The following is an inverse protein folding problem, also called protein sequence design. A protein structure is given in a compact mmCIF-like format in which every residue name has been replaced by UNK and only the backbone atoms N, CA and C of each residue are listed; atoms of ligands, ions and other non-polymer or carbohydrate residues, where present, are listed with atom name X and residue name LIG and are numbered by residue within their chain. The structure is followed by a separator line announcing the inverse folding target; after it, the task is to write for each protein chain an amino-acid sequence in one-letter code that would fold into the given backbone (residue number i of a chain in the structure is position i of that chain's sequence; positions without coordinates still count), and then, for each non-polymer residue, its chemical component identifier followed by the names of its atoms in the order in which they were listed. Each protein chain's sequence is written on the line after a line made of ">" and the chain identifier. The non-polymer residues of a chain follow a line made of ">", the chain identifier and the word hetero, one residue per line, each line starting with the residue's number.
data_IF_622513668082
#
_entry.id   IF_622513668082
#
_cell.length_a   1.000
_cell.length_b   1.000
_cell.length_c   1.000
_cell.angle_alpha   90.00
_cell.angle_beta   90.00
_cell.angle_gamma   90.00
#
_symmetry.space_group_name_H-M   'P 1'
#
loop_
_entity.id
_entity.type
_entity.pdbx_description
1 polymer ?
#
# COMPACT_ATOMS: atom_id res chain seq x y z
N UNK A 1 0.41 43.36 28.04
CA UNK A 1 1.56 42.03 28.48
C UNK A 1 2.39 41.68 27.89
N UNK A 2 3.21 41.90 28.27
CA UNK A 2 4.95 41.02 27.95
C UNK A 2 4.80 40.12 26.98
N UNK A 3 5.50 39.71 26.22
CA UNK A 3 5.50 38.19 25.72
C UNK A 3 5.61 37.41 26.99
N UNK A 4 6.82 37.85 27.32
CA UNK A 4 7.58 36.85 28.74
C UNK A 4 6.39 36.58 29.23
N UNK A 5 5.85 37.52 29.79
CA UNK A 5 4.63 37.40 31.43
C UNK A 5 3.51 36.65 30.83
N UNK A 6 3.29 36.47 29.58
CA UNK A 6 2.21 35.51 29.06
C UNK A 6 2.04 34.34 29.51
N UNK A 7 0.96 33.80 30.37
CA UNK A 7 0.82 32.60 31.25
C UNK A 7 1.27 31.34 30.47
N UNK A 8 0.73 31.00 29.00
CA UNK A 8 1.63 30.22 28.24
C UNK A 8 3.20 30.57 27.88
N UNK A 9 3.52 31.07 27.91
CA UNK A 9 5.21 31.19 27.96
C UNK A 9 5.87 30.69 29.22
N UNK A 10 4.99 30.98 30.35
CA UNK A 10 5.70 31.04 31.19
C UNK A 10 5.04 29.40 31.43
N UNK A 11 3.84 28.74 31.27
CA UNK A 11 4.04 27.40 31.46
C UNK A 11 4.80 26.32 30.31
N UNK A 12 5.54 26.99 29.42
CA UNK A 12 6.11 26.14 28.64
C UNK A 12 6.84 26.32 28.65
N UNK A 13 8.19 27.44 29.26
CA UNK A 13 9.53 27.16 29.78
C UNK A 13 9.65 26.29 31.28
N UNK A 14 8.04 26.09 32.16
CA UNK A 14 8.29 25.46 33.06
C UNK A 14 8.57 23.30 32.70
N UNK A 15 7.62 23.59 31.70
CA UNK A 15 7.62 22.27 31.58
C UNK A 15 8.90 22.00 30.89
N UNK A 16 9.65 22.75 29.70
CA UNK A 16 11.05 22.37 29.26
C UNK A 16 12.12 22.43 30.37
N UNK A 17 11.36 22.86 31.38
CA UNK A 17 13.03 22.80 32.46
C UNK A 17 12.68 21.69 33.31
N UNK A 18 11.01 21.05 33.66
CA UNK A 18 10.83 19.47 34.40
C UNK A 18 10.68 18.33 33.85
N UNK A 19 10.64 18.66 32.31
CA UNK A 19 11.10 17.14 31.36
C UNK A 19 11.94 17.58 30.21
N UNK A 20 13.25 16.82 30.92
CA UNK A 20 14.43 17.18 29.87
C UNK A 20 14.18 16.03 28.59
N UNK A 21 14.16 15.72 27.14
CA UNK A 21 13.83 14.91 26.24
C UNK A 21 14.54 13.72 26.74
N UNK A 22 13.83 12.53 27.00
CA UNK A 22 14.36 11.72 26.87
C UNK A 22 15.33 10.33 26.13
N UNK A 23 16.28 10.17 26.07
CA UNK A 23 16.55 9.55 25.27
C UNK A 23 15.79 8.60 24.49
N UNK A 24 15.54 7.80 22.75
CA UNK A 24 14.52 7.29 22.67
C UNK A 24 15.94 6.71 21.79
N UNK A 25 15.65 5.06 22.56
CA UNK A 25 16.13 4.08 21.90
C UNK A 25 15.40 3.16 21.00
N UNK A 26 16.06 2.70 19.63
CA UNK A 26 15.32 1.49 18.39
C UNK A 26 14.55 0.45 19.44
N UNK A 27 15.16 -0.04 20.30
CA UNK A 27 14.14 -1.08 21.08
C UNK A 27 13.38 -0.79 21.93
N UNK A 28 13.47 0.56 22.39
CA UNK A 28 12.38 1.13 23.67
C UNK A 28 11.56 1.60 22.06
N UNK A 29 11.57 2.68 20.70
CA UNK A 29 10.99 2.97 19.78
C UNK A 29 10.00 1.41 19.43
N UNK A 30 10.82 0.68 18.79
CA UNK A 30 9.89 -0.81 18.21
C UNK A 30 8.75 -1.18 19.52
N UNK A 31 9.24 -1.25 20.65
CA UNK A 31 8.00 -1.49 21.87
C UNK A 31 7.17 -0.55 22.03
N UNK A 32 7.11 0.41 21.78
CA UNK A 32 6.10 1.43 21.79
C UNK A 32 4.90 1.43 20.73
N UNK A 33 5.80 1.41 19.14
CA UNK A 33 4.95 0.93 18.30
C UNK A 33 4.48 -0.20 18.05
N UNK A 34 5.10 -1.75 18.61
CA UNK A 34 4.24 -3.07 18.47
C UNK A 34 3.07 -2.63 20.00
N UNK A 35 3.33 -2.32 20.42
CA UNK A 35 2.43 -2.20 22.00
C UNK A 35 1.31 -0.85 21.40
N UNK A 36 1.37 0.25 20.23
CA UNK A 36 0.43 0.55 19.67
C UNK A 36 -0.91 0.55 18.88
N UNK A 37 -0.20 -1.57 18.51
CA UNK A 37 -0.75 -2.22 17.84
C UNK A 37 -0.47 -2.26 16.42
N UNK A 38 0.86 -2.42 16.23
CA UNK A 38 1.67 -3.00 14.57
C UNK A 38 1.75 -4.02 14.90
N UNK A 39 1.98 -5.08 13.68
CA UNK A 39 2.38 -6.68 14.19
C UNK A 39 3.52 -6.73 13.95
N UNK A 40 4.28 -5.57 13.53
CA UNK A 40 5.98 -5.63 13.21
C UNK A 40 6.34 -4.14 12.63
N UNK A 41 7.22 -3.79 13.15
CA UNK A 41 7.75 -2.44 12.72
C UNK A 41 9.40 -2.56 12.46
N UNK A 42 10.23 -1.42 12.03
CA UNK A 42 11.49 -1.58 11.63
C UNK A 42 11.65 -0.13 11.93
N UNK A 43 13.08 0.58 11.86
CA UNK A 43 13.14 1.71 11.93
C UNK A 43 14.54 1.86 10.49
N UNK A 44 14.59 3.19 10.43
CA UNK A 44 15.45 3.49 9.54
C UNK A 44 15.77 4.80 9.48
N UNK A 45 17.10 5.52 9.18
CA UNK A 45 17.92 6.64 8.70
C UNK A 45 17.02 7.15 7.61
N UNK A 46 16.70 8.40 7.26
CA UNK A 46 16.72 9.91 6.97
C UNK A 46 17.62 9.35 5.47
N UNK A 47 18.99 9.25 5.80
CA UNK A 47 20.50 9.47 4.98
C UNK A 47 20.79 7.93 4.37
N UNK A 48 19.66 6.95 4.96
CA UNK A 48 19.83 5.47 3.84
C UNK A 48 20.39 5.70 2.33
N UNK A 49 21.16 5.36 1.84
CA UNK A 49 21.74 5.55 0.51
C UNK A 49 20.10 5.13 -0.39
N UNK A 50 19.42 3.74 0.16
CA UNK A 50 18.76 3.00 -0.78
C UNK A 50 16.91 3.91 -0.99
N UNK A 51 17.11 5.30 0.04
CA UNK A 51 16.14 6.13 -0.31
C UNK A 51 16.38 7.55 -0.13
N UNK A 52 17.27 8.20 -1.01
CA UNK A 52 17.71 8.82 -1.83
C UNK A 52 16.92 9.85 -2.74
N UNK A 53 16.40 8.89 -3.83
CA UNK A 53 15.03 9.16 -4.35
C UNK A 53 13.84 10.13 -3.95
N UNK A 54 14.04 9.69 -2.37
CA UNK A 54 12.43 10.32 -2.06
C UNK A 54 12.66 11.32 -0.50
N UNK A 55 14.38 11.51 -0.45
CA UNK A 55 14.69 12.29 0.55
C UNK A 55 13.99 13.50 0.61
N UNK A 56 14.46 14.60 -0.23
CA UNK A 56 13.83 15.65 -0.63
C UNK A 56 11.84 15.71 -0.70
N UNK A 57 11.42 14.85 -1.20
CA UNK A 57 10.17 15.32 -0.83
C UNK A 57 9.72 15.17 1.12
N UNK A 58 10.34 14.16 1.26
CA UNK A 58 9.78 13.71 2.54
C UNK A 58 10.64 15.45 3.62
N UNK A 59 11.67 15.98 3.01
CA UNK A 59 12.28 17.27 4.33
C UNK A 59 11.51 18.17 3.77
N UNK A 60 11.17 18.18 2.63
CA UNK A 60 10.29 19.21 2.20
C UNK A 60 8.81 19.13 3.04
N UNK A 61 8.17 18.40 3.16
CA UNK A 61 6.99 17.95 4.23
C UNK A 61 7.31 18.18 5.79
N UNK A 62 8.66 17.87 5.97
CA UNK A 62 8.78 17.63 7.27
C UNK A 62 10.96 17.92 7.27
N UNK A 63 11.29 19.34 7.47
CA UNK A 63 12.54 19.81 7.63
C UNK A 63 13.47 19.03 8.57
N UNK A 64 12.62 18.54 9.45
CA UNK A 64 13.90 18.06 10.83
C UNK A 64 13.64 16.61 10.81
N UNK A 65 13.42 15.96 9.69
CA UNK A 65 12.75 14.57 9.66
C UNK A 65 14.21 13.67 9.91
N UNK A 66 14.40 13.11 10.71
CA UNK A 66 15.94 11.93 10.63
C UNK A 66 15.56 10.62 10.68
N UNK A 67 14.41 10.18 11.41
CA UNK A 67 14.33 8.28 11.08
C UNK A 67 13.03 8.36 10.87
N UNK A 68 12.56 7.36 9.62
CA UNK A 68 11.66 6.96 8.98
C UNK A 68 11.18 5.33 10.34
N UNK A 69 10.05 5.55 10.77
CA UNK A 69 9.49 4.48 11.33
C UNK A 69 8.74 3.57 10.48
N UNK A 70 8.60 2.52 9.85
CA UNK A 70 8.13 1.30 9.08
C UNK A 70 7.06 0.71 9.97
N UNK A 71 6.18 0.44 9.85
CA UNK A 71 4.94 -0.28 9.91
C UNK A 71 4.20 -1.26 9.53
N UNK A 72 4.11 -2.51 10.26
CA UNK A 72 2.70 -3.57 9.37
C UNK A 72 2.12 -3.69 9.96
N UNK A 73 0.52 -3.69 9.40
CA UNK A 73 -0.49 -4.25 9.96
C UNK A 73 -0.56 -5.61 8.86
N UNK A 74 -1.15 -6.64 9.70
CA UNK A 74 -1.15 -8.09 8.70
C UNK A 74 -3.18 -7.61 8.66
N UNK A 75 -2.66 -8.66 7.62
CA UNK A 75 -3.98 -8.65 6.50
C UNK A 75 -4.71 -10.28 6.77
N UNK A 76 -6.09 -10.68 6.78
CA UNK A 76 -6.39 -11.78 7.36
C UNK A 76 -6.18 -13.00 5.98
N UNK A 77 -5.42 -13.98 5.89
CA UNK A 77 -5.13 -14.83 4.55
C UNK A 77 -6.55 -15.61 3.61
N UNK A 78 -7.20 -15.34 4.71
CA UNK A 78 -9.00 -16.17 4.18
C UNK A 78 -9.69 -15.49 3.28
N UNK A 79 -9.61 -14.04 3.60
CA UNK A 79 -10.22 -12.83 2.49
C UNK A 79 -9.50 -12.31 1.37
N UNK A 80 -8.00 -12.43 1.75
CA UNK A 80 -6.86 -11.79 0.35
C UNK A 80 -7.26 -13.01 -0.39
N UNK A 81 -7.27 -14.46 0.13
CA UNK A 81 -7.06 -15.41 -0.81
C UNK A 81 -8.08 -15.62 -1.94
N UNK A 82 -9.49 -15.15 -1.33
CA UNK A 82 -10.78 -15.22 -1.67
C UNK A 82 -10.93 -14.91 -3.26
N UNK A 83 -11.99 -15.30 -4.13
CA UNK A 83 -12.16 -15.07 -5.44
C UNK A 83 -13.25 -13.96 -5.05
N UNK A 84 -14.13 -13.90 -4.03
CA UNK A 84 -14.99 -13.01 -3.94
C UNK A 84 -14.65 -11.35 -3.15
N UNK A 85 -14.04 -10.55 -4.15
CA UNK A 85 -13.28 -9.45 -4.49
C UNK A 85 -13.80 -8.43 -3.74
N UNK A 86 -14.93 -8.74 -3.20
CA UNK A 86 -15.72 -7.59 -1.70
C UNK A 86 -14.80 -7.85 -0.63
N UNK A 87 -14.56 -9.15 -0.23
CA UNK A 87 -13.62 -9.34 1.01
C UNK A 87 -12.68 -8.61 0.67
N UNK A 88 -11.64 -8.71 0.06
CA UNK A 88 -10.45 -8.38 -0.34
C UNK A 88 -10.40 -7.09 -0.14
N UNK A 89 -11.62 -6.18 -0.42
CA UNK A 89 -11.61 -4.61 -0.76
C UNK A 89 -11.88 -4.06 0.68
N UNK A 90 -12.86 -5.38 1.55
CA UNK A 90 -13.21 -4.83 3.12
C UNK A 90 -11.79 -4.69 4.01
N UNK A 91 -11.00 -5.83 3.34
CA UNK A 91 -10.09 -6.28 4.29
C UNK A 91 -8.62 -4.99 4.28
N UNK A 92 -8.90 -4.26 2.88
CA UNK A 92 -7.98 -3.42 2.63
C UNK A 92 -8.29 -2.01 3.41
N UNK A 93 -9.95 -2.03 3.37
CA UNK A 93 -9.97 -0.63 4.20
C UNK A 93 -9.74 -1.37 5.51
N UNK A 94 -10.04 -2.26 6.25
CA UNK A 94 -9.87 -2.68 7.32
C UNK A 94 -8.28 -2.27 8.17
N UNK A 95 -7.60 -2.66 6.97
CA UNK A 95 -5.98 -2.56 7.29
C UNK A 95 -5.88 -0.91 7.63
N UNK A 96 -6.09 -0.33 6.65
CA UNK A 96 -5.43 0.97 6.21
C UNK A 96 -6.34 2.59 7.21
N UNK A 97 -7.43 1.14 8.01
CA UNK A 97 -8.07 2.08 8.90
C UNK A 97 -7.39 1.75 10.33
N UNK A 98 -6.81 0.50 10.72
CA UNK A 98 -5.87 0.16 11.60
C UNK A 98 -4.88 0.75 11.79
N UNK A 99 -4.00 0.72 10.93
CA UNK A 99 -2.33 1.12 10.24
C UNK A 99 -2.56 2.88 10.51
N UNK A 100 -3.50 3.83 10.09
CA UNK A 100 -4.21 5.08 10.59
C UNK A 100 -4.06 4.68 12.02
N UNK A 101 -5.29 4.13 12.82
CA UNK A 101 -5.38 4.39 14.10
C UNK A 101 -4.09 4.32 15.03
N UNK A 102 -3.45 3.19 14.33
CA UNK A 102 -2.31 2.69 14.76
C UNK A 102 -0.81 4.13 15.14
N UNK A 103 -0.77 4.56 13.72
CA UNK A 103 -0.15 6.46 13.57
C UNK A 103 -0.49 7.12 14.39
N UNK A 104 -2.05 7.22 14.36
CA UNK A 104 -2.50 8.64 15.16
C UNK A 104 -1.71 8.08 16.86
N UNK A 105 -2.62 6.86 17.51
CA UNK A 105 -2.31 6.39 18.75
C UNK A 105 -0.43 6.89 19.03
N UNK A 106 0.49 6.55 18.33
CA UNK A 106 1.77 6.49 18.49
C UNK A 106 2.36 8.10 18.33
N UNK A 107 1.58 8.57 17.30
CA UNK A 107 1.75 10.25 17.52
C UNK A 107 1.76 10.66 18.60
N UNK A 108 0.66 10.49 19.24
CA UNK A 108 0.47 11.14 20.67
C UNK A 108 1.34 10.36 21.62
N UNK A 109 1.82 9.47 21.57
CA UNK A 109 2.76 8.63 22.18
C UNK A 109 4.04 9.40 22.03
N UNK A 110 4.34 9.45 20.76
CA UNK A 110 6.13 10.15 20.93
C UNK A 110 5.73 11.58 21.18
N UNK A 111 4.63 12.59 21.20
CA UNK A 111 4.31 13.79 21.58
C UNK A 111 5.05 13.83 23.12
N UNK A 112 4.12 12.70 23.64
CA UNK A 112 4.53 12.81 25.65
C UNK A 112 6.31 13.01 25.95
N UNK A 113 7.01 12.06 25.00
CA UNK A 113 8.10 12.33 24.83
C UNK A 113 8.95 13.21 24.46
N UNK A 114 8.50 14.53 23.78
CA UNK A 114 8.58 15.36 23.06
C UNK A 114 9.21 15.27 21.53
N UNK A 115 8.89 13.78 21.64
CA UNK A 115 9.21 13.96 19.79
C UNK A 115 8.27 14.54 18.59
N UNK A 116 8.25 15.10 17.59
CA UNK A 116 7.85 15.63 16.84
C UNK A 116 7.56 14.68 15.66
N UNK A 117 7.17 14.31 15.16
CA UNK A 117 6.33 13.43 13.96
C UNK A 117 5.23 13.73 12.68
N UNK A 118 5.27 13.27 11.45
CA UNK A 118 4.36 13.18 10.75
C UNK A 118 3.95 12.00 10.16
N UNK A 119 2.85 11.39 10.14
CA UNK A 119 2.26 10.46 9.81
C UNK A 119 1.42 10.28 8.24
N UNK A 120 2.46 10.08 7.00
CA UNK A 120 1.74 10.41 5.92
C UNK A 120 0.62 9.24 5.85
N UNK A 121 -0.38 9.58 4.98
CA UNK A 121 -1.52 8.36 4.85
C UNK A 121 -0.75 7.00 4.02
N UNK A 122 -1.56 6.07 4.51
CA UNK A 122 -1.01 4.67 3.25
C UNK A 122 -1.32 4.46 1.48
N UNK A 123 -2.18 4.98 1.72
CA UNK A 123 -3.10 5.56 0.57
C UNK A 123 -3.23 7.05 0.33
N UNK A 124 -4.52 6.98 0.24
CA UNK A 124 -5.49 8.56 0.30
C UNK A 124 -5.47 8.92 1.79
N UNK A 125 -5.82 10.32 1.63
CA UNK A 125 -5.58 11.49 0.67
C UNK A 125 -3.89 11.63 0.28
N UNK A 126 -3.89 11.96 -1.49
CA UNK A 126 -2.20 12.33 -1.90
C UNK A 126 -2.86 13.70 -2.16
N UNK A 127 -1.48 14.41 -2.65
CA UNK A 127 -1.44 15.74 -2.80
C UNK A 127 -1.86 15.72 -4.96
N UNK A 128 -2.89 16.08 -5.01
CA UNK A 128 -3.76 16.20 -6.37
C UNK A 128 -2.71 17.19 -7.50
N UNK A 129 -2.02 17.88 -6.64
CA UNK A 129 -1.81 19.57 -7.26
C UNK A 129 -0.38 18.80 -8.22
N UNK A 130 0.10 17.71 -7.52
CA UNK A 130 1.35 16.99 -7.98
C UNK A 130 1.08 15.96 -9.31
N UNK A 131 -0.34 16.12 -9.50
CA UNK A 131 -0.88 14.56 -10.65
C UNK A 131 -0.02 15.22 -11.89
N UNK A 132 0.41 14.40 -12.72
CA UNK A 132 0.19 12.94 -12.94
C UNK A 132 1.81 12.39 -11.93
N UNK A 133 2.63 13.18 -11.92
CA UNK A 133 3.72 12.89 -11.07
C UNK A 133 3.58 12.33 -9.16
N UNK A 134 4.85 11.76 -8.57
CA UNK A 134 4.65 11.56 -7.47
C UNK A 134 3.84 12.36 -6.28
N UNK A 135 2.51 11.85 -6.07
CA UNK A 135 1.43 12.66 -5.26
C UNK A 135 1.69 12.11 -3.49
N UNK A 136 2.64 11.26 -3.50
CA UNK A 136 2.97 10.79 -1.90
C UNK A 136 3.85 11.34 -1.39
N UNK A 137 4.34 11.56 -0.25
CA UNK A 137 4.85 12.24 0.82
C UNK A 137 6.26 11.39 1.08
N UNK A 138 5.78 9.97 1.14
CA UNK A 138 7.22 8.81 1.13
C UNK A 138 6.03 7.67 0.12
N UNK A 139 7.12 7.03 0.07
CA UNK A 139 6.95 5.58 -0.58
C UNK A 139 7.33 4.30 0.38
N UNK A 140 5.92 3.56 1.01
CA UNK A 140 6.45 2.74 2.12
C UNK A 140 7.23 1.70 1.78
N UNK A 141 6.64 1.18 0.65
CA UNK A 141 7.56 -0.31 0.26
C UNK A 141 9.29 -0.45 0.54
N UNK A 142 10.03 1.15 -0.29
CA UNK A 142 11.37 1.25 -0.01
C UNK A 142 11.77 1.18 1.16
N UNK A 143 10.89 2.05 2.03
CA UNK A 143 11.39 2.50 3.35
C UNK A 143 11.12 1.15 4.21
N UNK A 144 10.04 0.06 4.13
CA UNK A 144 9.99 -1.38 4.78
C UNK A 144 11.24 -1.80 4.18
N UNK A 145 11.68 -2.59 3.20
CA UNK A 145 12.69 -3.16 2.70
C UNK A 145 14.17 -2.68 3.46
N UNK A 146 14.42 -0.76 3.39
CA UNK A 146 15.54 -0.84 3.91
C UNK A 146 15.88 -0.71 5.35
N UNK A 147 14.47 -0.67 6.06
CA UNK A 147 13.97 -1.56 7.83
C UNK A 147 14.14 -2.32 8.03
N UNK A 148 14.50 -3.36 6.98
CA UNK A 148 14.69 -5.03 7.38
C UNK A 148 13.47 -5.63 7.52
N UNK A 149 12.12 -5.00 6.98
CA UNK A 149 10.76 -6.06 7.20
C UNK A 149 10.10 -6.81 5.92
N UNK A 150 11.24 -6.79 4.60
CA UNK A 150 11.06 -8.05 3.66
C UNK A 150 11.80 -7.40 2.72
N UNK A 151 11.55 -8.33 1.47
CA UNK A 151 11.87 -7.56 -0.05
C UNK A 151 10.83 -7.59 -0.98
N UNK A 152 10.66 -6.46 -1.71
CA UNK A 152 10.11 -6.64 -2.66
C UNK A 152 10.17 -7.36 -3.91
N UNK A 153 9.61 -8.37 -4.13
CA UNK A 153 9.08 -9.53 -4.71
C UNK A 153 9.06 -9.22 -6.38
N UNK A 154 8.70 -10.25 -6.90
CA UNK A 154 8.50 -10.19 -8.43
C UNK A 154 7.16 -9.53 -8.69
N UNK A 155 6.04 -9.63 -7.47
CA UNK A 155 5.02 -8.68 -8.01
C UNK A 155 4.87 -7.31 -7.70
N UNK A 156 6.23 -6.88 -7.27
CA UNK A 156 6.20 -5.39 -6.86
C UNK A 156 5.60 -4.95 -5.33
N UNK A 157 5.50 -5.91 -4.39
CA UNK A 157 4.61 -5.97 -3.05
C UNK A 157 6.11 -6.46 -2.23
N UNK A 158 5.89 -5.51 -1.07
CA UNK A 158 6.99 -6.66 0.12
C UNK A 158 6.27 -7.87 0.41
N UNK A 159 7.60 -8.42 0.85
CA UNK A 159 7.04 -10.02 0.52
C UNK A 159 7.55 -10.04 2.26
N UNK A 160 7.19 -10.21 3.46
CA UNK A 160 7.73 -10.41 4.91
C UNK A 160 8.40 -11.50 5.21
N UNK A 161 9.35 -12.26 6.24
CA UNK A 161 9.50 -13.37 5.92
C UNK A 161 8.44 -14.59 6.94
N UNK A 162 7.31 -13.74 7.62
CA UNK A 162 6.75 -14.60 7.74
C UNK A 162 5.03 -14.18 7.51
N UNK A 163 4.99 -13.33 7.33
CA UNK A 163 3.35 -12.58 6.88
C UNK A 163 3.22 -12.69 5.09
N UNK A 164 4.43 -12.99 4.75
CA UNK A 164 4.47 -13.04 2.92
C UNK A 164 3.89 -11.25 2.60
N UNK A 165 3.46 -11.44 1.37
CA UNK A 165 2.21 -9.94 0.83
C UNK A 165 1.14 -9.75 1.62
N UNK A 166 1.25 -10.61 2.27
CA UNK A 166 -0.77 -10.35 3.02
C UNK A 166 -0.56 -9.14 4.00
N UNK A 167 -0.31 -7.94 3.83
CA UNK A 167 0.12 -6.93 4.79
C UNK A 167 0.15 -5.68 3.87
N UNK A 168 -0.66 -4.53 5.33
CA UNK A 168 -0.49 -3.10 4.74
C UNK A 168 0.87 -2.63 5.27
N UNK A 169 1.31 -1.30 4.75
CA UNK A 169 2.67 -0.76 5.26
C UNK A 169 2.28 0.91 5.59
N UNK A 170 2.22 1.01 6.73
CA UNK A 170 2.86 2.60 7.22
C UNK A 170 4.08 3.16 7.78
N UNK A 171 4.28 4.91 7.35
CA UNK A 171 5.56 5.17 7.63
C UNK A 171 5.16 6.47 8.31
N UNK A 172 5.76 6.38 9.59
CA UNK A 172 5.99 7.78 10.41
C UNK A 172 7.34 8.21 10.57
N UNK A 173 7.04 9.17 10.38
CA UNK A 173 8.43 10.42 9.99
C UNK A 173 8.87 10.90 11.75
N UNK A 174 10.19 10.73 11.98
CA UNK A 174 10.25 11.41 13.20
C UNK A 174 11.66 12.59 13.37
N UNK A 175 11.54 13.33 14.39
CA UNK A 175 12.54 14.35 13.84
C UNK A 175 13.82 13.82 14.92
N UNK A 176 13.55 12.82 15.55
CA UNK A 176 14.85 12.17 16.12
C UNK A 176 15.81 10.94 15.82
N UNK A 177 17.01 11.21 15.93
CA UNK A 177 18.19 9.97 15.44
C UNK A 177 18.13 9.03 16.44
N UNK A 178 18.04 7.91 16.02
CA UNK A 178 18.53 6.98 16.90
C UNK A 178 19.67 6.39 17.23
N UNK A 179 20.17 6.07 18.33
CA UNK A 179 21.49 4.96 18.64
C UNK A 179 21.97 3.83 17.17
N UNK A 180 21.24 3.80 16.54
CA UNK A 180 21.02 2.05 15.46
C UNK A 180 19.88 1.96 15.15
N UNK A 181 19.98 1.54 13.78
CA UNK A 181 19.22 1.26 12.64
C UNK A 181 18.98 -0.78 12.63
N UNK A 182 17.68 -0.79 11.80
CA UNK A 182 17.24 -1.86 11.76
C UNK A 182 18.21 -2.21 9.96
N UNK A 183 18.84 -3.22 9.51
CA UNK A 183 19.34 -3.73 8.15
C UNK A 183 18.47 -4.11 7.18
N UNK A 184 18.30 -4.04 6.17
CA UNK A 184 17.87 -4.34 4.76
C UNK A 184 18.19 -6.19 5.25
N UNK A 185 17.29 -6.96 4.70
CA UNK A 185 17.50 -8.61 4.55
C UNK A 185 18.49 -8.53 3.67
N UNK A 186 19.48 -9.92 4.27
CA UNK A 186 20.22 -10.23 3.24
C UNK A 186 19.94 -11.52 1.85
N UNK A 187 18.44 -12.03 2.50
CA UNK A 187 18.14 -13.10 1.52
C UNK A 187 16.58 -12.35 1.04
N UNK A 188 15.78 -12.72 -0.20
CA UNK A 188 14.88 -12.15 -0.90
C UNK A 188 13.85 -13.18 -0.09
N UNK A 189 12.69 -12.83 0.32
CA UNK A 189 11.50 -14.11 0.93
C UNK A 189 10.71 -14.57 -0.65
N UNK A 190 10.85 -13.44 -1.59
CA UNK A 190 10.16 -14.38 -3.15
C UNK A 190 10.79 -15.87 -3.37
N UNK A 191 9.67 -16.62 -3.37
CA UNK A 191 10.06 -18.33 -3.77
C UNK A 191 10.30 -18.34 -5.45
N UNK A 192 9.98 -17.69 -6.19
CA UNK A 192 9.94 -17.14 -7.93
C UNK A 192 9.44 -18.23 -8.54
N UNK A 193 7.95 -18.52 -7.51
CA UNK A 193 7.22 -19.59 -7.84
C UNK A 193 6.06 -19.29 -9.53
N UNK A 194 6.62 -17.73 -9.91
CA UNK A 194 5.34 -17.10 -10.85
C UNK A 194 4.16 -17.11 -11.14
N UNK A 195 3.27 -17.55 -9.87
CA UNK A 195 2.16 -17.85 -9.81
C UNK A 195 1.62 -16.06 -9.90
N UNK A 196 2.36 -15.13 -9.21
CA UNK A 196 1.61 -14.00 -9.98
C UNK A 196 1.67 -13.65 -11.30
N UNK A 197 2.62 -13.78 -11.84
CA UNK A 197 3.11 -13.89 -13.17
C UNK A 197 2.02 -14.37 -13.89
N UNK A 198 1.09 -15.51 -14.07
CA UNK A 198 0.55 -16.63 -14.55
C UNK A 198 -1.17 -15.84 -14.05
N UNK A 199 -1.11 -15.61 -12.83
CA UNK A 199 -2.91 -14.80 -12.62
C UNK A 199 -2.52 -13.33 -12.91
N UNK A 200 -1.70 -12.39 -13.58
CA UNK A 200 -1.68 -10.66 -13.57
C UNK A 200 -2.80 -10.76 -14.84
N UNK A 201 -4.24 -10.13 -14.83
CA UNK A 201 -4.91 -9.59 -15.44
C UNK A 201 -4.52 -9.30 -16.60
N UNK A 202 -3.82 -8.03 -16.98
CA UNK A 202 -3.26 -7.35 -17.35
C UNK A 202 -1.93 -7.57 -17.90
N UNK A 203 -0.91 -8.72 -17.60
CA UNK A 203 0.08 -9.18 -18.12
C UNK A 203 0.77 -7.96 -17.61
N UNK A 204 0.83 -7.41 -16.74
CA UNK A 204 1.53 -6.20 -16.27
C UNK A 204 2.99 -6.81 -15.46
N UNK A 205 3.17 -7.85 -14.92
CA UNK A 205 4.13 -8.64 -13.94
C UNK A 205 4.44 -9.44 -15.24
N UNK A 206 5.86 -9.28 -15.53
CA UNK A 206 6.60 -10.24 -16.73
C UNK A 206 7.60 -11.93 -16.15
N UNK A 207 7.59 -12.51 -16.75
CA UNK A 207 8.41 -13.75 -16.41
C UNK A 207 10.02 -12.93 -15.98
N UNK A 208 9.91 -12.43 -16.40
CA UNK A 208 12.10 -11.47 -16.32
C UNK A 208 11.87 -10.93 -15.05
N UNK A 209 10.69 -10.55 -14.28
CA UNK A 209 10.54 -10.00 -13.42
C UNK A 209 10.60 -8.07 -13.47
N UNK A 210 9.77 -7.66 -15.08
CA UNK A 210 9.85 -6.24 -15.45
C UNK A 210 8.44 -6.54 -14.86
N UNK A 211 8.43 -4.71 -14.94
CA UNK A 211 6.77 -4.99 -14.23
C UNK A 211 6.55 -3.36 -15.26
N UNK A 212 5.10 -3.36 -15.71
CA UNK A 212 4.84 -2.17 -16.55
C UNK A 212 3.44 -1.45 -15.71
N UNK A 213 4.16 -0.20 -14.99
CA UNK A 213 3.18 0.05 -14.00
C UNK A 213 1.62 0.37 -14.33
N UNK A 214 1.83 1.26 -15.53
CA UNK A 214 0.58 1.60 -16.19
C UNK A 214 -0.33 0.71 -16.54
N UNK A 215 -0.48 -0.70 -17.38
CA UNK A 215 -0.98 -1.88 -16.99
C UNK A 215 -1.41 -2.18 -15.99
N UNK A 216 -1.15 -2.19 -14.77
CA UNK A 216 -0.98 -2.50 -13.57
C UNK A 216 -2.45 -1.33 -13.20
N UNK A 217 -1.99 0.17 -13.24
CA UNK A 217 -2.82 1.08 -12.84
C UNK A 217 -3.96 0.95 -13.40
N UNK A 218 -4.34 1.21 -14.56
CA UNK A 218 -5.64 0.97 -15.37
C UNK A 218 -6.51 -0.03 -14.65
N UNK A 219 -6.14 -0.97 -14.25
CA UNK A 219 -7.35 -2.19 -14.40
C UNK A 219 -6.95 -2.13 -12.09
N UNK A 220 -6.56 -2.04 -11.71
CA UNK A 220 -6.17 -1.93 -10.20
C UNK A 220 -6.90 -0.70 -9.47
N UNK A 221 -6.69 0.44 -10.40
CA UNK A 221 -7.48 1.53 -10.10
C UNK A 221 -8.87 2.20 -11.01
N UNK A 222 -9.55 1.26 -11.45
CA UNK A 222 -10.83 1.46 -12.60
C UNK A 222 -11.45 2.37 -11.71
N UNK A 223 -11.85 2.12 -10.83
CA UNK A 223 -12.79 2.94 -10.19
C UNK A 223 -12.20 4.24 -9.53
N UNK A 224 -11.33 4.40 -9.37
CA UNK A 224 -10.41 5.45 -8.75
C UNK A 224 -9.60 6.25 -9.52
N UNK A 225 -8.68 7.59 -9.41
CA UNK A 225 -7.78 8.21 -9.89
C UNK A 225 -8.47 7.93 -11.63
N UNK A 226 -7.33 7.44 -12.76
CA UNK A 226 -7.58 7.42 -14.42
C UNK A 226 -9.06 6.83 -14.36
N UNK A 227 -9.75 5.60 -13.49
CA UNK A 227 -10.73 5.16 -14.14
C UNK A 227 -11.82 5.54 -13.91
N UNK A 228 -12.13 7.13 -12.88
CA UNK A 228 -12.53 8.33 -12.64
C UNK A 228 -12.70 9.62 -13.49
N UNK A 229 -11.75 9.74 -13.79
CA UNK A 229 -11.74 10.23 -15.44
C UNK A 229 -12.42 9.69 -16.42
N UNK A 230 -12.19 8.31 -16.68
CA UNK A 230 -12.63 8.19 -17.94
C UNK A 230 -14.16 7.75 -17.59
N UNK A 231 -14.41 7.85 -16.51
CA UNK A 231 -16.36 7.91 -16.24
C UNK A 231 -16.69 8.95 -16.14
N UNK A 232 -15.96 10.11 -15.93
CA UNK A 232 -16.52 11.56 -16.38
C UNK A 232 -16.48 11.25 -17.47
N UNK A 233 -15.41 11.54 -18.50
CA UNK A 233 -15.69 11.64 -19.80
C UNK A 233 -16.36 10.66 -20.36
N UNK A 234 -16.89 9.52 -20.39
CA UNK A 234 -17.73 8.07 -20.80
C UNK A 234 -19.09 9.40 -20.42
N UNK A 235 -19.51 9.55 -19.49
CA UNK A 235 -20.57 10.82 -19.79
C UNK A 235 -20.54 11.83 -20.33
N UNK A 236 -19.56 12.84 -20.84
CA UNK A 236 -19.38 13.73 -21.06
C UNK A 236 -19.46 13.84 -22.73
N UNK A 237 -19.19 12.58 -23.04
CA UNK A 237 -19.05 11.96 -24.45
C UNK A 237 -20.46 11.74 -25.32
N UNK A 238 -21.02 11.34 -24.43
CA UNK A 238 -22.48 10.83 -24.55
C UNK A 238 -23.61 11.65 -24.53
N UNK A 239 -24.07 11.29 -25.89
CA UNK A 239 -25.39 12.22 -25.92
C UNK A 239 -26.57 11.87 -25.06
N UNK A 240 -27.15 10.48 -24.91
CA UNK A 240 -28.04 9.95 -23.72
C UNK A 240 -27.79 9.01 -22.80
N UNK A 241 -27.78 8.40 -22.70
CA UNK A 241 -28.31 7.17 -21.10
C UNK A 241 -28.26 5.82 -22.26
N UNK A 242 -28.66 5.78 -23.37
CA UNK A 242 -28.61 4.59 -24.30
C UNK A 242 -27.06 4.62 -24.45
N UNK A 243 -26.60 5.53 -25.04
CA UNK A 243 -24.80 5.81 -26.05
C UNK A 243 -24.25 5.67 -24.54
N UNK A 244 -24.22 6.20 -23.52
CA UNK A 244 -23.18 5.68 -22.34
C UNK A 244 -23.53 4.38 -21.64
N UNK A 245 -24.72 3.71 -21.61
CA UNK A 245 -24.60 2.31 -21.19
C UNK A 245 -23.90 1.21 -22.22
N UNK A 246 -23.86 1.96 -23.50
CA UNK A 246 -23.01 1.57 -24.46
C UNK A 246 -21.65 0.97 -24.17
N UNK A 247 -21.00 1.90 -23.68
CA UNK A 247 -19.81 2.62 -23.26
C UNK A 247 -19.31 2.34 -21.86
N UNK A 248 -20.77 2.24 -20.52
CA UNK A 248 -20.52 1.51 -19.46
C UNK A 248 -21.92 1.41 -18.70
N UNK A 249 -21.80 0.04 -18.22
CA UNK A 249 -22.74 -0.71 -17.26
C UNK A 249 -23.17 0.10 -16.23
N UNK A 250 -24.42 -0.35 -15.91
CA UNK A 250 -24.52 0.12 -14.57
C UNK A 250 -24.40 -0.21 -13.51
N UNK A 251 -23.55 -1.62 -13.68
CA UNK A 251 -22.97 -2.19 -12.44
C UNK A 251 -21.23 -1.26 -12.17
N UNK A 252 -20.71 -0.95 -13.70
CA UNK A 252 -19.68 -0.20 -13.53
C UNK A 252 -19.52 1.18 -12.53
N UNK A 253 -20.56 2.27 -13.41
CA UNK A 253 -21.23 3.32 -12.33
C UNK A 253 -21.61 3.25 -11.04
N UNK A 254 -22.09 2.14 -10.72
CA UNK A 254 -22.27 1.44 -9.30
C UNK A 254 -21.15 1.36 -8.43
N UNK A 255 -19.98 0.85 -9.20
CA UNK A 255 -18.97 0.80 -9.05
C UNK A 255 -18.16 2.10 -8.47
N UNK A 256 -18.26 2.59 -9.39
CA UNK A 256 -17.27 4.13 -9.23
C UNK A 256 -18.53 4.90 -8.01
N UNK A 257 -19.73 4.76 -7.71
CA UNK A 257 -20.52 5.38 -6.72
C UNK A 257 -19.67 5.05 -5.48
N UNK A 258 -19.97 3.41 -5.60
CA UNK A 258 -19.42 2.85 -4.30
C UNK A 258 -17.73 3.31 -3.51
N UNK A 259 -17.42 3.67 -4.36
CA UNK A 259 -15.76 4.23 -4.17
C UNK A 259 -15.44 5.26 -3.72
N UNK A 260 -16.92 6.54 -4.33
CA UNK A 260 -16.51 7.95 -4.32
C UNK A 260 -17.46 7.81 -2.18
N UNK A 261 -18.48 6.89 -2.26
CA UNK A 261 -19.19 7.58 -0.90
C UNK A 261 -18.58 6.69 0.26
N UNK A 262 -18.21 5.37 0.05
CA UNK A 262 -17.28 4.06 0.69
C UNK A 262 -15.93 4.33 0.68
N UNK A 263 -14.90 4.76 0.48
CA UNK A 263 -14.16 4.99 0.18
C UNK A 263 -13.45 3.48 -0.89
N UNK A 264 -14.23 2.57 -0.87
CA UNK A 264 -14.20 1.10 -0.86
C UNK A 264 -14.19 1.06 -2.39
N UNK A 265 -13.44 0.28 -3.30
CA UNK A 265 -13.00 0.27 -4.54
C UNK A 265 -12.90 -0.79 -5.20
N UNK A 266 -13.12 -1.32 -6.51
CA UNK A 266 -12.34 -2.76 -7.09
C UNK A 266 -10.80 -2.29 -6.53
N UNK A 267 -10.03 -3.53 -6.39
CA UNK A 267 -8.64 -3.54 -5.59
C UNK A 267 -7.80 -4.88 -6.55
N UNK A 268 -7.53 -4.69 -7.65
CA UNK A 268 -6.80 -6.21 -8.33
C UNK A 268 -6.46 -7.11 -7.58
N UNK A 269 -5.58 -6.51 -6.45
CA UNK A 269 -4.67 -7.93 -5.44
C UNK A 269 -4.71 -9.29 -5.88
N UNK A 270 -4.73 -9.87 -7.22
CA UNK A 270 -4.43 -10.85 -7.65
C UNK A 270 -3.21 -11.37 -7.28
N UNK A 271 -1.95 -10.99 -7.66
CA UNK A 271 -0.84 -11.13 -7.47
C UNK A 271 -0.72 -11.17 -6.10
N UNK A 272 -0.97 -10.36 -5.18
CA UNK A 272 -0.79 -10.88 -3.43
C UNK A 272 -1.90 -12.13 -3.29
N UNK A 273 -3.16 -12.22 -3.67
CA UNK A 273 -3.68 -13.04 -3.31
C UNK A 273 -3.39 -14.93 -3.45
N UNK A 274 -2.37 -14.82 -4.95
CA UNK A 274 -1.64 -15.89 -5.10
C UNK A 274 -0.24 -16.40 -4.37
N UNK A 275 0.14 -15.37 -3.69
CA UNK A 275 1.73 -15.70 -3.31
C UNK A 275 1.24 -15.90 -2.12
N UNK A 276 2.27 -17.37 -2.19
CA UNK A 276 2.37 -18.60 -1.21
C UNK A 276 3.45 -17.95 -0.04
N UNK A 277 4.40 -16.70 -0.87
CA UNK A 277 5.81 -16.50 0.19
C UNK A 277 5.23 -15.94 1.40
N UNK A 278 5.95 -16.56 2.62
CA UNK A 278 6.10 -16.12 3.85
C UNK A 278 5.65 -17.55 4.95
N UNK A 279 5.98 -17.77 5.94
CA UNK A 279 5.84 -18.78 6.50
C UNK A 279 4.49 -19.13 7.54
N UNK A 280 4.03 -18.35 7.51
CA UNK A 280 2.34 -18.13 7.72
C UNK A 280 1.52 -18.77 6.77
N UNK A 281 2.14 -18.57 5.22
CA UNK A 281 1.01 -18.58 4.10
C UNK A 281 1.81 -20.13 3.15
N UNK A 282 2.96 -20.63 3.36
CA UNK A 282 3.74 -21.21 2.43
C UNK A 282 3.20 -22.73 2.22
N UNK A 283 3.05 -23.46 3.80
CA UNK A 283 2.31 -24.91 3.82
C UNK A 283 1.71 -25.18 2.94
N UNK A 284 0.06 -24.56 2.92
CA UNK A 284 -0.45 -25.30 1.71
C UNK A 284 0.23 -25.40 0.26
N UNK A 285 0.81 -24.63 -0.09
CA UNK A 285 1.61 -24.69 -1.69
C UNK A 285 2.57 -25.73 -1.28
N UNK A 286 3.30 -25.56 -0.37
CA UNK A 286 4.37 -26.82 -0.56
C UNK A 286 3.90 -28.35 -0.19
N UNK A 287 3.03 -28.38 0.83
CA UNK A 287 2.51 -29.71 0.76
C UNK A 287 1.32 -30.43 -0.26
N UNK A 288 0.50 -29.05 -0.57
CA UNK A 288 -0.83 -29.90 -1.58
C UNK A 288 -0.69 -28.46 -2.75
N UNK A 289 0.57 -28.56 -3.47
CA UNK A 289 0.39 -27.80 -4.37
C UNK A 289 -0.81 -27.17 -5.38
N UNK A 290 -1.06 -28.99 -5.85
CA UNK A 290 -2.10 -29.39 -6.44
C UNK A 290 -3.80 -28.51 -5.84
N UNK A 291 -3.86 -28.64 -5.39
CA UNK A 291 -4.92 -28.08 -4.29
C UNK A 291 -5.29 -26.36 -4.21
N UNK A 292 -4.20 -26.55 -3.71
CA UNK A 292 -3.39 -24.89 -3.85
C UNK A 292 -3.96 -23.75 -5.31
N UNK A 293 -3.48 -24.50 -5.87
CA UNK A 293 -3.72 -24.09 -7.28
C UNK A 293 -5.13 -23.82 -7.74
N UNK A 294 -5.97 -25.00 -7.53
CA UNK A 294 -7.49 -25.43 -7.59
C UNK A 294 -8.03 -24.32 -6.78
N UNK A 295 -7.85 -24.28 -5.19
CA UNK A 295 -8.38 -23.64 -4.16
C UNK A 295 -7.94 -21.95 -4.36
N UNK A 296 -7.04 -21.43 -4.93
CA UNK A 296 -6.77 -19.93 -4.88
C UNK A 296 -6.15 -19.74 -6.40
N UNK A 297 -5.61 -20.23 -6.84
CA UNK A 297 -5.20 -19.42 -8.30
C UNK A 297 -6.21 -19.95 -9.45
N UNK A 298 -6.80 -20.66 -9.57
CA UNK A 298 -8.07 -21.16 -10.80
C UNK A 298 -9.17 -20.15 -10.35
N UNK A 299 -9.70 -19.84 -9.02
CA UNK A 299 -11.27 -19.44 -9.40
C UNK A 299 -10.74 -17.83 -9.75
N UNK A 300 -9.54 -17.17 -9.47
CA UNK A 300 -9.45 -15.66 -9.98
C UNK A 300 -8.86 -15.71 -11.06
N UNK A 301 -8.31 -16.63 -11.89
CA UNK A 301 -8.45 -16.73 -13.34
C UNK A 301 -9.68 -16.70 -14.15
N UNK A 302 -9.84 -18.15 -13.68
CA UNK A 302 -11.73 -18.16 -14.15
C UNK A 302 -12.44 -17.59 -13.94
N UNK A 303 -12.67 -16.24 -12.86
CA UNK A 303 -13.72 -15.27 -12.52
C UNK A 303 -14.09 -14.66 -14.15
N UNK A 304 -14.97 -14.52 -14.29
CA UNK A 304 -15.82 -13.22 -15.06
C UNK A 304 -15.22 -11.98 -14.75
N UNK A 305 -14.91 -11.29 -15.16
CA UNK A 305 -14.82 -9.60 -15.23
C UNK A 305 -14.30 -9.03 -16.16
N UNK A 306 -14.75 -7.57 -16.42
CA UNK A 306 -13.88 -6.49 -17.14
C UNK A 306 -12.14 -6.67 -16.92
N UNK A 307 -11.67 -6.84 -17.51
CA UNK A 307 -10.24 -6.45 -17.53
C UNK A 307 -9.72 -5.04 -18.26
N UNK A 308 -9.44 -4.14 -17.39
CA UNK A 308 -9.39 -2.39 -18.31
C UNK A 308 -7.63 -2.59 -18.66
N UNK A 309 -7.41 -2.52 -19.71
CA UNK A 309 -6.46 -2.39 -20.71
C UNK A 309 -6.15 -1.29 -21.11
N UNK A 310 -4.51 -0.68 -21.39
CA UNK A 310 -4.09 -0.05 -22.21
C UNK A 310 -4.54 0.42 -23.70
N UNK A 311 -5.11 1.05 -24.06
CA UNK A 311 -5.59 1.54 -25.37
C UNK A 311 -4.77 0.28 -26.61
N UNK A 312 -5.27 -0.19 -27.25
CA UNK A 312 -4.34 -1.60 -28.41
C UNK A 312 -4.93 -2.72 -28.60
N UNK A 313 -4.71 -3.11 -29.96
CA UNK A 313 -5.37 -4.41 -30.03
C UNK A 313 -4.12 -5.83 -29.55
N UNK A 314 -3.35 -5.49 -29.26
CA UNK A 314 -1.88 -6.26 -28.50
C UNK A 314 -2.51 -7.04 -27.02
N UNK A 315 -3.06 -5.49 -26.50
CA UNK A 315 -3.47 -5.76 -25.09
C UNK A 315 -4.55 -6.25 -24.83
N UNK A 316 -5.60 -6.11 -25.64
CA UNK A 316 -6.86 -7.28 -25.74
C UNK A 316 -6.67 -8.49 -26.10
N UNK A 317 -5.90 -8.65 -27.20
CA UNK A 317 -5.70 -10.05 -27.12
C UNK A 317 -4.80 -10.92 -26.57
N UNK A 318 -3.74 -10.18 -25.77
CA UNK A 318 -3.32 -11.05 -24.95
C UNK A 318 -4.10 -11.37 -23.62
N UNK A 319 -5.09 -10.83 -22.95
CA UNK A 319 -6.05 -11.03 -22.45
C UNK A 319 -7.08 -11.97 -22.41
N UNK A 320 -7.33 -11.94 -24.25
CA UNK A 320 -8.60 -13.25 -24.02
C UNK A 320 -7.78 -14.28 -24.55
N UNK A 321 -6.29 -14.32 -25.39
CA UNK A 321 -5.92 -15.95 -24.56
C UNK A 321 -5.31 -16.25 -23.97
N UNK A 322 -5.24 -15.56 -22.72
CA UNK A 322 -4.53 -15.88 -21.49
C UNK A 322 -6.00 -16.46 -20.35
N UNK A 323 -6.91 -15.48 -20.27
CA UNK A 323 -8.04 -15.67 -19.69
C UNK A 323 -9.44 -15.44 -20.28
N UNK A 324 -9.83 -16.81 -20.89
CA UNK A 324 -10.82 -16.46 -21.94
C UNK A 324 -12.16 -16.02 -21.33
N UNK A 325 -12.24 -16.24 -19.97
CA UNK A 325 -13.50 -15.80 -19.19
C UNK A 325 -14.05 -14.47 -19.03
N UNK A 326 -12.40 -13.51 -19.54
CA UNK A 326 -12.17 -11.99 -18.16
C UNK A 326 -12.41 -11.64 -20.25
N UNK A 327 -13.22 -10.47 -20.36
CA UNK A 327 -13.39 -9.49 -20.97
C UNK A 327 -12.42 -8.10 -21.26
N UNK A 328 -11.44 -7.96 -22.16
CA UNK A 328 -10.58 -6.87 -21.99
C UNK A 328 -11.88 -6.21 -22.12
N UNK A 329 -11.31 -4.38 -22.09
CA UNK A 329 -11.92 -3.42 -22.12
C UNK A 329 -11.19 -1.89 -22.03
N UNK A 330 -10.60 -0.96 -23.00
CA UNK A 330 -9.75 -0.55 -23.22
C UNK A 330 -9.90 0.56 -21.82
N UNK A 331 -9.21 1.39 -21.22
CA UNK A 331 -9.27 2.81 -20.44
C UNK A 331 -8.76 3.75 -20.71
#
# INVERSE_FOLDING_TARGET
>A
MELDDHPSVIAYRQRRQNNPPETMTRQRLKAIVLEAGADDVGVVEIDRPSLQDQKEAIIGAFPRAKTLVSIIIRMNPPQVQSSDRSLIDGEFIAVEEQALAVSRKLARQLRSYGIACITPSEGFPQDMAKWPGPMFTVSHKPVAQAAGLGKIGHHRLLIHPEFGSHLCLGTIIIDTALNDYDQPLDYNPCINCNLCVATCPTGAIAPDGSFEFFKCLVHAYRDRLGGFLNWVESLVSSQNMKEYREKRSDSETLAVWQSLTYGGGYRCGYCMSVCPAGLSLIGPYLDHRKKYIQRVVKPLQERKENVYVLPGRDSETAVRKKFPNKMPKPA
#
